data_IF_108088377930
#
_entry.id   IF_108088377930
#
_cell.length_a   1.000
_cell.length_b   1.000
_cell.length_c   1.000
_cell.angle_alpha   90.00
_cell.angle_beta   90.00
_cell.angle_gamma   90.00
#
_symmetry.space_group_name_H-M   'P 1'
#
loop_
_entity.id
_entity.type
_entity.pdbx_description
1 polymer ?
#
# COMPACT_ATOMS: atom_id res chain seq x y z
N UNK A 1 10.71 -2.80 -22.17
CA UNK A 1 10.49 -3.10 -20.84
C UNK A 1 9.52 -2.49 -19.83
N UNK A 2 8.95 -1.19 -20.10
CA UNK A 2 7.87 -0.99 -19.24
C UNK A 2 6.44 -1.40 -19.79
N UNK A 3 6.50 -1.46 -21.26
CA UNK A 3 4.83 -1.84 -22.06
C UNK A 3 4.70 -3.41 -21.50
N UNK A 4 5.92 -4.29 -21.37
CA UNK A 4 5.34 -5.61 -21.03
C UNK A 4 5.14 -5.85 -19.72
N UNK A 5 5.54 -5.02 -18.59
CA UNK A 5 5.01 -4.56 -17.09
C UNK A 5 3.69 -4.38 -17.63
N UNK A 6 2.97 -3.35 -18.31
CA UNK A 6 2.06 -2.79 -18.29
C UNK A 6 0.69 -3.62 -18.75
N UNK A 7 1.16 -4.68 -19.91
CA UNK A 7 0.56 -5.86 -20.13
C UNK A 7 0.24 -7.10 -19.37
N UNK A 8 1.26 -7.61 -18.38
CA UNK A 8 1.21 -8.12 -17.72
C UNK A 8 -0.10 -7.73 -16.40
N UNK A 9 -0.30 -6.47 -16.05
CA UNK A 9 -0.80 -6.30 -15.20
C UNK A 9 -2.28 -6.18 -15.65
N UNK A 10 -2.51 -6.25 -16.54
CA UNK A 10 -4.07 -5.88 -17.97
C UNK A 10 -4.39 -7.65 -17.21
N UNK A 11 -3.43 -8.09 -17.59
CA UNK A 11 -3.84 -10.08 -17.17
C UNK A 11 -4.54 -10.23 -15.94
N UNK A 12 -4.15 -9.89 -15.12
CA UNK A 12 -4.43 -10.23 -13.67
C UNK A 12 -5.75 -9.44 -13.34
N UNK A 13 -5.98 -8.09 -13.58
CA UNK A 13 -6.83 -7.38 -13.12
C UNK A 13 -7.94 -7.95 -14.44
N UNK A 14 -7.85 -8.11 -15.85
CA UNK A 14 -8.86 -8.63 -16.67
C UNK A 14 -9.38 -10.29 -16.42
N UNK A 15 -8.88 -11.12 -15.56
CA UNK A 15 -9.50 -12.33 -15.50
C UNK A 15 -10.25 -11.96 -14.37
N UNK A 16 -10.46 -11.23 -13.33
CA UNK A 16 -11.55 -10.95 -12.40
C UNK A 16 -11.81 -9.35 -12.48
N UNK A 17 -13.12 -8.87 -13.43
CA UNK A 17 -13.62 -7.63 -13.12
C UNK A 17 -13.27 -6.53 -12.20
N UNK A 18 -12.17 -6.03 -12.44
CA UNK A 18 -11.94 -5.15 -10.78
C UNK A 18 -11.81 -3.77 -11.47
N UNK A 19 -12.15 -2.71 -11.02
CA UNK A 19 -11.86 -1.48 -11.23
C UNK A 19 -11.00 -0.74 -10.10
N UNK A 20 -10.49 -0.06 -10.05
CA UNK A 20 -9.76 1.25 -9.00
C UNK A 20 -10.62 2.92 -8.94
N UNK A 21 -10.69 2.59 -7.80
CA UNK A 21 -11.40 4.72 -7.58
C UNK A 21 -10.51 4.77 -6.61
N UNK A 22 -10.78 6.09 -6.59
CA UNK A 22 -10.10 7.23 -5.58
C UNK A 22 -10.54 6.57 -3.72
N UNK A 23 -9.94 6.69 -3.18
CA UNK A 23 -10.44 6.42 -1.89
C UNK A 23 -11.35 7.74 -1.24
N UNK A 24 -12.64 7.46 -0.99
CA UNK A 24 -13.71 8.19 -0.62
C UNK A 24 -14.47 8.08 0.74
N UNK A 25 -15.04 8.66 1.35
CA UNK A 25 -16.16 8.20 2.56
C UNK A 25 -16.91 7.54 2.29
N UNK A 26 -17.61 7.07 1.22
CA UNK A 26 -18.31 5.97 0.60
C UNK A 26 -17.87 4.67 0.63
N UNK A 27 -16.57 4.72 1.05
CA UNK A 27 -15.29 2.94 0.93
C UNK A 27 -15.34 3.06 2.75
N UNK A 28 -15.69 3.81 3.73
CA UNK A 28 -15.03 3.98 4.59
C UNK A 28 -15.40 2.49 5.62
N UNK A 29 -16.85 1.83 5.59
CA UNK A 29 -17.03 0.69 6.08
C UNK A 29 -16.39 -0.54 5.49
N UNK A 30 -16.59 -0.90 4.46
CA UNK A 30 -15.63 -1.67 3.85
C UNK A 30 -14.45 -1.68 4.28
N UNK A 31 -13.00 -0.50 3.87
CA UNK A 31 -12.31 -0.65 4.40
C UNK A 31 -11.92 -1.05 5.29
N UNK A 32 -12.50 -0.45 6.30
CA UNK A 32 -12.50 -0.69 8.15
C UNK A 32 -12.57 -2.28 8.55
N UNK A 33 -13.57 -2.72 7.53
CA UNK A 33 -13.97 -4.13 7.88
C UNK A 33 -12.49 -4.77 7.47
N UNK A 34 -12.05 -4.90 6.45
CA UNK A 34 -10.89 -5.34 5.34
C UNK A 34 -9.78 -5.26 6.63
N UNK A 35 -9.59 -3.99 7.21
CA UNK A 35 -8.32 -3.49 7.98
C UNK A 35 -8.59 -4.71 9.27
N UNK A 36 -9.51 -4.69 9.99
CA UNK A 36 -9.99 -5.67 11.29
C UNK A 36 -9.82 -6.38 10.84
N UNK A 37 -9.73 -7.11 9.84
CA UNK A 37 -9.75 -8.72 9.70
C UNK A 37 -8.58 -9.29 9.43
N UNK A 38 -7.56 -8.05 8.81
CA UNK A 38 -6.29 -8.09 8.14
C UNK A 38 -4.97 -7.63 9.25
N UNK A 39 -5.10 -6.93 10.01
CA UNK A 39 -4.30 -6.40 10.52
C UNK A 39 -4.30 -6.62 12.22
N UNK A 40 -3.28 -7.22 12.83
CA UNK A 40 -3.40 -7.87 14.46
C UNK A 40 -3.82 -6.35 15.21
N UNK A 41 -3.08 -5.03 14.69
CA UNK A 41 -3.41 -3.93 15.02
C UNK A 41 -4.04 -2.74 14.41
N UNK A 42 -5.19 -3.20 14.19
CA UNK A 42 -6.15 -2.18 13.44
C UNK A 42 -6.33 -0.87 13.44
N UNK A 43 -5.86 -0.35 12.36
CA UNK A 43 -6.28 1.59 12.47
C UNK A 43 -7.50 1.84 12.59
N UNK A 44 -7.75 2.81 13.70
CA UNK A 44 -9.50 2.74 14.12
C UNK A 44 -9.89 3.80 12.98
N UNK A 45 -11.05 3.78 12.50
CA UNK A 45 -12.31 4.69 11.58
C UNK A 45 -11.52 5.84 11.47
N UNK A 46 -10.95 6.62 12.75
CA UNK A 46 -11.01 8.48 12.51
C UNK A 46 -9.99 8.17 12.31
N UNK A 47 -8.99 7.47 11.93
CA UNK A 47 -7.90 7.60 10.99
C UNK A 47 -7.54 7.44 9.78
N UNK A 48 -9.02 7.08 9.12
CA UNK A 48 -9.17 6.72 7.67
C UNK A 48 -9.89 7.72 7.32
N UNK A 49 -10.60 8.60 8.11
CA UNK A 49 -10.99 9.80 7.90
C UNK A 49 -10.71 11.41 7.67
N UNK A 50 -9.33 11.06 8.68
CA UNK A 50 -8.06 11.95 8.70
C UNK A 50 -7.29 12.05 7.39
N UNK A 51 -7.37 10.75 6.73
CA UNK A 51 -6.71 10.33 5.53
C UNK A 51 -7.60 11.20 4.40
N UNK A 52 -9.37 11.50 4.43
CA UNK A 52 -10.25 11.81 3.26
C UNK A 52 -9.50 13.57 3.23
N UNK A 53 -8.94 14.46 4.72
CA UNK A 53 -8.78 15.37 5.26
C UNK A 53 -7.87 16.24 4.13
N UNK A 54 -7.00 15.10 3.67
CA UNK A 54 -5.68 15.30 3.00
C UNK A 54 -5.38 14.82 1.51
N UNK A 55 -4.62 15.69 0.96
CA UNK A 55 -4.44 15.55 -0.73
C UNK A 55 -3.75 13.97 -0.59
N UNK A 56 -4.66 13.04 -0.84
CA UNK A 56 -4.36 11.72 -0.99
C UNK A 56 -3.77 10.93 -1.94
N UNK A 57 -2.91 9.58 -2.34
CA UNK A 57 -3.03 9.13 -3.21
C UNK A 57 -3.82 7.69 -2.87
N UNK A 58 -4.78 7.96 -2.29
CA UNK A 58 -4.98 6.69 -1.30
C UNK A 58 -6.47 6.02 -2.62
N UNK A 59 -6.51 4.96 -3.40
CA UNK A 59 -7.77 4.14 -3.47
C UNK A 59 -8.10 2.77 -3.03
N UNK A 60 -9.25 2.24 -3.94
CA UNK A 60 -9.96 0.85 -3.21
C UNK A 60 -9.60 0.25 -4.73
N UNK A 61 -9.59 -0.77 -4.47
CA UNK A 61 -9.92 -2.16 -5.85
C UNK A 61 -11.13 -3.07 -5.02
N UNK A 62 -12.04 -2.85 -6.61
CA UNK A 62 -13.32 -3.69 -6.04
C UNK A 62 -13.20 -4.61 -7.19
N UNK A 63 -13.96 -5.92 -6.72
CA UNK A 63 -14.20 -6.86 -7.85
C UNK A 63 -15.71 -6.61 -7.55
N UNK A 64 -16.64 -6.92 -8.83
CA UNK A 64 -17.89 -7.60 -8.42
C UNK A 64 -18.83 -6.19 -7.71
N UNK A 65 -18.22 -4.76 -7.49
CA UNK A 65 -18.69 -3.96 -6.71
C UNK A 65 -18.56 -3.99 -5.06
N UNK A 66 -17.27 -5.01 -4.60
CA UNK A 66 -17.20 -5.02 -3.36
C UNK A 66 -15.75 -5.03 -3.45
N UNK A 67 -14.96 -3.91 -2.76
CA UNK A 67 -13.80 -3.97 -1.85
C UNK A 67 -13.05 -5.35 -1.71
N UNK A 68 -11.99 -5.49 -2.42
CA UNK A 68 -10.70 -6.81 -2.34
C UNK A 68 -9.82 -6.31 -1.46
N UNK A 69 -9.22 -4.73 -1.77
CA UNK A 69 -8.09 -4.37 -1.16
C UNK A 69 -8.06 -2.91 -1.19
N UNK A 70 -7.29 -2.33 -0.58
CA UNK A 70 -6.88 -0.76 -0.70
C UNK A 70 -5.36 -0.45 -0.46
N UNK A 71 -5.06 1.03 -0.84
CA UNK A 71 -3.78 1.53 -0.65
C UNK A 71 -4.52 3.33 0.06
N UNK A 72 -3.76 3.17 1.09
CA UNK A 72 -3.55 4.44 1.95
C UNK A 72 -2.35 5.31 1.71
N UNK A 73 -2.08 6.18 1.09
CA UNK A 73 -0.59 6.69 0.50
C UNK A 73 -1.02 8.05 0.40
N UNK A 74 -0.21 9.14 0.78
CA UNK A 74 0.11 10.53 0.79
C UNK A 74 1.19 10.99 0.18
N UNK A 75 1.38 11.69 -0.64
CA UNK A 75 2.30 12.58 -1.23
C UNK A 75 3.27 14.18 -0.19
N UNK A 76 3.96 14.12 -0.03
CA UNK A 76 4.97 14.98 1.11
C UNK A 76 5.42 15.63 -0.06
N UNK A 77 6.46 16.52 -0.89
CA UNK A 77 7.22 17.32 -1.35
C UNK A 77 7.22 16.11 -2.72
N UNK A 78 8.65 15.59 -3.05
CA UNK A 78 8.51 14.70 -3.60
C UNK A 78 8.79 13.38 -3.35
N UNK A 79 8.55 13.02 -1.99
CA UNK A 79 8.24 11.18 -1.86
C UNK A 79 6.82 11.50 -1.67
N UNK A 80 6.26 9.96 -1.97
CA UNK A 80 5.22 9.28 -1.39
C UNK A 80 5.22 8.22 0.12
N UNK A 81 5.18 8.61 0.79
CA UNK A 81 4.51 7.75 2.13
C UNK A 81 3.38 6.49 2.19
N UNK A 82 4.45 5.83 1.93
CA UNK A 82 2.82 4.66 1.68
C UNK A 82 2.65 3.99 3.50
N UNK A 83 1.22 4.36 4.02
CA UNK A 83 0.54 3.87 5.42
C UNK A 83 0.23 3.18 5.22
N UNK A 84 -0.49 2.35 4.38
CA UNK A 84 -1.27 0.82 4.52
C UNK A 84 -1.60 0.57 3.70
N UNK A 85 -1.34 -0.88 3.57
CA UNK A 85 -1.64 -1.59 1.57
C UNK A 85 -2.70 -2.77 2.96
N UNK A 86 -3.44 -3.12 2.13
CA UNK A 86 -4.38 -4.28 2.36
C UNK A 86 -4.94 -5.35 1.34
N UNK A 87 -5.17 -6.04 1.64
CA UNK A 87 -5.68 -7.19 0.55
C UNK A 87 -6.67 -8.15 1.50
N UNK A 88 -8.42 -7.92 1.45
CA UNK A 88 -9.18 -8.88 1.93
C UNK A 88 -8.94 -10.34 2.10
N UNK A 89 -8.74 -11.26 2.95
CA UNK A 89 -8.06 -12.01 3.48
C UNK A 89 -8.37 -13.32 2.02
N UNK A 90 -9.65 -13.70 1.51
CA UNK A 90 -10.40 -14.07 0.66
C UNK A 90 -9.43 -14.35 -0.66
N UNK A 91 -8.63 -12.85 -1.03
CA UNK A 91 -8.41 -12.17 -2.32
C UNK A 91 -6.52 -12.68 -1.80
N UNK A 92 -5.95 -13.07 -0.72
CA UNK A 92 -4.42 -13.03 -0.10
C UNK A 92 -3.75 -13.94 -1.37
N UNK A 93 -2.62 -13.70 -1.04
CA UNK A 93 -1.76 -14.53 -1.88
C UNK A 93 -2.10 -15.38 -3.64
N UNK A 94 -2.99 -14.25 -4.36
CA UNK A 94 -3.11 -14.09 -6.22
C UNK A 94 -2.75 -13.35 -6.32
N UNK A 95 -1.43 -12.44 -5.80
CA UNK A 95 -0.78 -11.52 -6.50
C UNK A 95 -1.34 -9.93 -6.29
N UNK A 96 -2.25 -10.09 -5.99
CA UNK A 96 -3.29 -8.50 -5.51
C UNK A 96 -2.73 -7.32 -4.47
N UNK A 97 -1.68 -7.51 -3.61
CA UNK A 97 -0.74 -6.73 -3.09
C UNK A 97 0.43 -6.49 -4.14
N UNK A 98 0.56 -6.97 -4.66
CA UNK A 98 1.96 -6.64 -6.05
C UNK A 98 0.88 -5.87 -7.14
N UNK A 99 0.26 -6.22 -6.87
CA UNK A 99 -0.90 -5.26 -8.59
C UNK A 99 -1.47 -3.65 -7.71
N UNK A 100 -2.19 -4.06 -6.61
CA UNK A 100 -2.23 -2.68 -6.10
C UNK A 100 -0.37 -1.54 -5.71
N UNK A 101 0.51 -2.29 -5.27
CA UNK A 101 1.68 -1.39 -5.10
C UNK A 101 1.60 -1.05 -6.84
N UNK A 102 2.15 -1.70 -7.68
CA UNK A 102 2.40 -1.25 -9.04
C UNK A 102 1.43 -0.21 -9.52
N UNK A 103 -0.04 -0.51 -9.13
CA UNK A 103 -0.81 0.73 -9.21
C UNK A 103 -0.49 2.19 -8.40
N UNK A 104 0.17 2.47 -6.85
CA UNK A 104 0.75 3.50 -5.99
C UNK A 104 2.02 3.76 -7.40
N UNK A 105 2.46 3.01 -7.41
CA UNK A 105 4.22 3.47 -8.21
C UNK A 105 3.88 4.15 -9.14
N UNK A 106 3.00 3.49 -10.17
CA UNK A 106 2.21 4.09 -11.57
C UNK A 106 1.57 5.67 -10.85
N UNK A 107 1.32 5.94 -10.28
CA UNK A 107 0.70 7.36 -9.79
C UNK A 107 1.46 8.44 -9.17
N UNK A 108 2.82 7.53 -8.80
CA UNK A 108 3.84 8.59 -8.18
C UNK A 108 4.25 9.01 -8.79
N UNK A 109 4.88 8.13 -10.40
CA UNK A 109 5.62 8.26 -11.24
C UNK A 109 5.33 9.50 -12.19
N UNK A 110 3.49 9.39 -12.10
CA UNK A 110 2.74 10.05 -12.72
C UNK A 110 2.77 11.60 -12.50
N UNK A 111 2.59 11.94 -11.34
CA UNK A 111 2.80 12.86 -9.70
C UNK A 111 4.30 13.27 -10.16
N UNK A 112 5.10 12.84 -10.66
CA UNK A 112 6.66 13.12 -10.66
C UNK A 112 7.51 12.83 -8.97
N UNK A 113 7.13 12.17 -8.20
CA UNK A 113 7.26 11.77 -7.52
C UNK A 113 8.36 11.31 -7.72
N UNK A 114 9.92 11.41 -6.06
CA UNK A 114 11.09 10.53 -6.35
C UNK A 114 11.17 9.41 -5.92
N UNK A 115 10.86 8.86 -4.46
CA UNK A 115 10.98 7.56 -4.58
C UNK A 115 9.37 7.41 -3.39
N UNK A 116 9.43 6.36 -2.75
CA UNK A 116 7.90 5.59 -2.23
C UNK A 116 8.92 5.47 -0.68
N UNK A 117 8.26 6.08 0.16
CA UNK A 117 8.76 5.41 1.98
C UNK A 117 7.75 4.72 2.24
N UNK A 118 7.84 3.77 3.19
CA UNK A 118 7.31 2.91 4.05
C UNK A 118 7.68 2.32 5.73
N UNK A 119 7.09 2.38 6.64
CA UNK A 119 7.16 1.69 7.60
C UNK A 119 6.79 0.15 7.66
N UNK A 120 7.28 -0.71 8.67
CA UNK A 120 6.85 -2.05 8.66
C UNK A 120 7.61 -2.62 9.72
N UNK A 121 6.64 -3.28 10.40
CA UNK A 121 6.91 -4.01 12.04
C UNK A 121 7.93 -4.54 12.07
N UNK A 122 8.81 -4.79 12.69
CA UNK A 122 10.21 -5.61 12.82
C UNK A 122 9.96 -6.88 12.24
N UNK A 123 8.68 -7.29 13.34
CA UNK A 123 8.32 -8.03 13.07
C UNK A 123 7.23 -9.28 12.35
N UNK A 124 7.33 -8.43 11.11
CA UNK A 124 6.36 -8.44 9.81
C UNK A 124 7.68 -8.70 8.99
N UNK A 125 8.03 -10.05 9.06
CA UNK A 125 9.09 -10.12 7.90
C UNK A 125 8.31 -10.85 6.97
N UNK A 126 7.19 -11.35 6.31
CA UNK A 126 6.48 -11.71 5.26
C UNK A 126 5.97 -9.84 4.77
N UNK A 127 5.89 -9.38 5.25
CA UNK A 127 5.78 -7.78 4.43
C UNK A 127 7.10 -7.27 4.19
N UNK A 128 8.00 -7.23 4.79
CA UNK A 128 9.39 -6.86 4.92
C UNK A 128 9.54 -7.36 3.14
N UNK A 129 10.01 -8.74 3.46
CA UNK A 129 10.32 -9.76 1.83
C UNK A 129 9.66 -9.29 1.00
N UNK A 130 8.01 -9.08 1.38
CA UNK A 130 7.48 -8.76 0.02
C UNK A 130 8.18 -7.51 -0.50
N UNK A 131 8.15 -6.14 0.33
CA UNK A 131 8.91 -5.47 -0.39
C UNK A 131 10.38 -5.31 -0.46
N UNK A 132 10.83 -5.94 -0.28
CA UNK A 132 12.28 -6.15 -1.15
C UNK A 132 12.18 -7.08 -2.15
N UNK A 133 10.82 -8.03 -2.89
CA UNK A 133 10.56 -8.17 -3.88
C UNK A 133 10.33 -7.78 -4.71
N UNK A 134 9.82 -6.81 -4.24
CA UNK A 134 9.14 -5.31 -5.08
C UNK A 134 10.03 -4.11 -5.25
N UNK A 135 11.24 -4.59 -4.91
CA UNK A 135 12.64 -3.30 -5.24
C UNK A 135 13.18 -2.17 -3.85
N UNK A 136 11.99 -2.49 -2.63
CA UNK A 136 12.22 -1.41 -1.26
C UNK A 136 13.98 -2.56 -0.97
N UNK A 137 14.69 -1.27 -0.57
CA UNK A 137 15.98 -1.33 0.66
C UNK A 137 15.38 -0.78 2.08
N UNK A 138 15.96 -1.49 2.97
CA UNK A 138 15.97 -0.62 4.30
C UNK A 138 17.21 0.55 4.70
N UNK A 139 16.39 1.91 4.45
CA UNK A 139 16.79 2.89 5.03
C UNK A 139 17.45 3.22 6.68
N UNK A 140 16.51 3.07 7.48
CA UNK A 140 16.67 2.66 8.89
C UNK A 140 15.54 2.24 9.40
N UNK A 141 15.78 2.75 11.31
CA UNK A 141 14.90 2.09 11.65
C UNK A 141 14.70 2.58 12.74
N UNK A 142 13.30 3.22 13.25
CA UNK A 142 12.68 3.61 14.27
C UNK A 142 12.34 2.92 15.72
N UNK A 143 13.10 3.01 16.50
CA UNK A 143 13.42 2.37 18.26
C UNK A 143 11.65 2.50 18.43
N UNK A 144 11.15 1.87 19.22
CA UNK A 144 9.53 1.62 19.82
C UNK A 144 8.49 2.45 19.24
N UNK A 145 8.15 2.35 17.97
CA UNK A 145 7.54 2.43 17.27
C UNK A 145 5.91 2.09 17.07
N UNK A 146 5.98 0.73 17.41
CA UNK A 146 4.60 0.51 17.57
C UNK A 146 4.27 -0.21 18.57
N UNK A 147 3.29 -0.21 19.41
CA UNK A 147 2.57 -0.84 19.78
C UNK A 147 2.38 -2.16 19.89
N UNK A 148 2.77 -3.14 20.91
CA UNK A 148 2.92 -4.14 20.75
C UNK A 148 2.68 -5.11 22.66
N UNK A 149 1.11 -5.34 22.38
CA UNK A 149 1.06 -5.44 24.00
C UNK A 149 1.29 -4.10 24.76
N UNK A 150 1.79 -4.68 26.00
CA UNK A 150 2.15 -4.06 27.04
C UNK A 150 3.79 -3.19 26.83
N UNK A 151 4.45 -3.43 25.49
CA UNK A 151 5.37 -3.36 24.95
C UNK A 151 5.13 -2.46 23.89
N UNK A 152 6.34 -2.47 22.59
CA UNK A 152 6.71 -1.61 21.51
C UNK A 152 7.60 -1.95 20.89
N UNK A 153 7.59 -2.30 19.68
CA UNK A 153 8.35 -3.06 18.93
C UNK A 153 8.90 -1.77 18.10
N UNK A 154 9.97 -1.91 17.23
CA UNK A 154 10.65 -1.13 16.21
C UNK A 154 10.04 -1.11 14.98
N UNK A 155 10.16 -0.21 13.99
CA UNK A 155 9.86 -0.17 12.30
C UNK A 155 11.33 -0.20 11.83
N UNK A 156 10.65 -0.54 10.90
CA UNK A 156 11.82 -0.28 9.14
C UNK A 156 11.34 0.13 8.47
N UNK A 157 12.39 1.07 8.17
CA UNK A 157 12.20 2.12 7.50
C UNK A 157 12.36 1.37 5.95
N UNK A 158 11.80 1.48 4.73
CA UNK A 158 11.98 0.96 3.66
C UNK A 158 11.66 1.70 2.73
N UNK A 159 12.76 2.21 1.77
CA UNK A 159 12.23 3.02 0.39
C UNK A 159 12.50 2.08 -0.83
N UNK A 160 11.86 2.83 -2.23
CA UNK A 160 11.94 2.39 -3.41
C UNK A 160 12.04 3.73 -4.42
N UNK A 161 12.81 4.08 -4.91
CA UNK A 161 13.32 5.10 -5.76
C UNK A 161 12.62 4.75 -6.94
N UNK A 162 12.26 5.72 -7.21
CA UNK A 162 11.54 6.12 -8.84
C UNK A 162 12.21 6.89 -9.91
N UNK A 163 13.20 7.61 -9.11
CA UNK A 163 13.89 7.72 -10.03
C UNK A 163 15.17 6.74 -11.41
N UNK A 164 14.73 7.01 -12.50
CA UNK A 164 15.48 6.05 -14.11
C UNK A 164 17.05 6.27 -13.21
N UNK A 165 17.35 5.35 -12.73
CA UNK A 165 18.90 4.91 -12.67
C UNK A 165 19.51 5.00 -14.51
N UNK A 166 19.97 6.26 -14.68
CA UNK A 166 21.15 6.24 -15.91
C UNK A 166 22.17 5.40 -15.49
N UNK A 167 22.24 4.28 -16.12
CA UNK A 167 23.57 3.22 -15.95
C UNK A 167 24.47 4.20 -17.85
#
# INVERSE_FOLDING_TARGET
MLWLLLKRENLILKAVNTTIENFSESHLDEVFVIEEYSNPTPWRIQTFQKVLESRTLSFVIKSNNKIIGFCIASAVHDECHLQNICVAKEFKRQGLGKSILETLITRCQVGNLKQVILEVRASNSAAQNFYKQCGFFEIGRRKDYYKLGDGRENAVLMCLSLEKRFL
#
